data_IF_848303804199
#
_entry.id   IF_848303804199
#
_cell.length_a   1.000
_cell.length_b   1.000
_cell.length_c   1.000
_cell.angle_alpha   90.00
_cell.angle_beta   90.00
_cell.angle_gamma   90.00
#
_symmetry.space_group_name_H-M   'P 1'
#
loop_
_entity.id
_entity.type
_entity.pdbx_description
1 polymer ?
#
# COMPACT_ATOMS: atom_id res chain seq x y z
N UNK A 1 -48.75 15.46 -10.52
CA UNK A 1 -49.46 14.98 -9.65
C UNK A 1 -49.25 13.77 -8.53
N UNK A 2 -48.88 14.04 -7.41
CA UNK A 2 -48.98 13.56 -5.85
C UNK A 2 -48.49 14.10 -5.27
N UNK A 3 -49.09 14.72 -4.27
CA UNK A 3 -48.54 15.71 -3.02
C UNK A 3 -48.33 14.83 -1.85
N UNK A 4 -46.70 14.94 -1.36
CA UNK A 4 -46.65 14.81 0.10
C UNK A 4 -45.67 15.71 1.30
N UNK A 5 -46.68 15.76 1.74
CA UNK A 5 -46.14 16.78 2.99
C UNK A 5 -44.95 16.48 4.06
N UNK A 6 -44.08 17.23 4.02
CA UNK A 6 -43.48 17.24 4.95
C UNK A 6 -43.50 16.97 6.66
N UNK A 7 -42.77 16.16 7.31
CA UNK A 7 -43.24 16.49 9.18
C UNK A 7 -41.77 16.41 9.27
N UNK A 8 -40.98 17.70 9.90
CA UNK A 8 -39.94 17.47 10.62
C UNK A 8 -40.55 16.95 12.27
N UNK A 9 -39.23 15.95 12.78
CA UNK A 9 -39.76 15.60 13.86
C UNK A 9 -38.18 15.87 14.94
N UNK A 10 -38.15 17.24 15.66
CA UNK A 10 -36.95 17.65 16.46
C UNK A 10 -37.41 17.29 17.48
N UNK A 11 -36.42 16.31 18.46
CA UNK A 11 -36.76 15.91 19.62
C UNK A 11 -35.85 17.08 20.70
N UNK A 12 -36.78 17.55 21.43
CA UNK A 12 -36.26 18.47 22.57
C UNK A 12 -37.08 18.00 23.63
N UNK A 13 -35.87 18.50 24.54
CA UNK A 13 -36.04 17.95 26.16
C UNK A 13 -36.98 18.83 27.20
N UNK A 14 -37.50 18.02 27.85
CA UNK A 14 -38.74 18.59 28.77
C UNK A 14 -39.23 17.99 29.85
N UNK A 15 -39.14 17.71 30.78
CA UNK A 15 -39.70 16.94 32.36
C UNK A 15 -41.60 16.88 32.74
N UNK A 16 -42.20 16.32 32.99
CA UNK A 16 -43.45 15.85 33.87
C UNK A 16 -44.35 16.65 33.98
N UNK A 17 -45.48 16.97 34.31
CA UNK A 17 -46.77 16.63 34.97
C UNK A 17 -47.83 16.26 34.44
N UNK A 18 -48.66 15.09 34.65
CA UNK A 18 -50.20 14.29 34.83
C UNK A 18 -51.08 15.22 33.67
N UNK A 19 -51.58 14.62 33.47
CA UNK A 19 -53.22 14.13 33.22
C UNK A 19 -53.73 12.99 32.26
N UNK A 20 -54.84 12.72 32.66
CA UNK A 20 -55.20 10.66 32.72
C UNK A 20 -56.17 11.21 31.68
N UNK A 21 -56.65 10.23 31.16
CA UNK A 21 -57.46 9.57 29.45
C UNK A 21 -58.60 10.08 28.63
N UNK A 22 -58.35 9.93 27.26
CA UNK A 22 -59.16 9.80 26.31
C UNK A 22 -58.92 9.07 25.45
N UNK A 23 -59.67 7.51 25.64
CA UNK A 23 -59.91 6.72 24.60
C UNK A 23 -59.94 7.23 23.32
N UNK A 24 -59.66 6.79 21.91
CA UNK A 24 -59.59 7.14 20.65
C UNK A 24 -58.96 6.22 19.75
N UNK A 25 -59.49 4.87 19.67
CA UNK A 25 -58.57 3.78 18.63
C UNK A 25 -58.49 4.03 17.41
N UNK A 26 -57.12 3.86 17.29
CA UNK A 26 -56.30 3.82 15.72
C UNK A 26 -55.79 2.69 15.37
N UNK A 27 -56.69 1.97 14.31
CA UNK A 27 -56.44 0.73 13.24
C UNK A 27 -54.83 0.39 12.62
N UNK A 28 -54.65 -0.28 12.91
CA UNK A 28 -53.19 -0.98 12.21
C UNK A 28 -53.27 -1.31 10.71
N UNK A 29 -52.82 -0.08 10.14
CA UNK A 29 -52.60 0.07 8.81
C UNK A 29 -51.13 0.77 8.02
N UNK A 30 -50.52 -0.11 7.60
CA UNK A 30 -49.61 0.34 6.67
C UNK A 30 -48.62 1.57 6.17
N UNK A 31 -47.84 1.64 6.64
CA UNK A 31 -47.02 2.34 6.63
C UNK A 31 -45.92 2.21 5.30
N UNK A 32 -46.34 2.59 4.06
CA UNK A 32 -45.46 2.74 2.82
C UNK A 32 -44.68 3.95 2.77
N UNK A 33 -43.43 3.62 2.49
CA UNK A 33 -42.28 4.67 2.51
C UNK A 33 -42.05 4.51 1.36
N UNK A 34 -42.27 5.64 0.76
CA UNK A 34 -41.61 6.20 -0.97
C UNK A 34 -40.93 7.41 -0.90
N UNK A 35 -39.47 6.96 -0.77
CA UNK A 35 -38.57 8.15 -0.93
C UNK A 35 -38.23 8.36 -2.38
N UNK A 36 -38.53 9.44 -3.37
CA UNK A 36 -38.19 9.84 -4.02
C UNK A 36 -37.57 11.15 -4.29
N UNK A 37 -36.36 11.11 -4.02
CA UNK A 37 -35.46 12.37 -4.55
C UNK A 37 -35.10 11.69 -5.90
N UNK A 38 -35.74 12.65 -6.94
CA UNK A 38 -35.54 13.02 -8.43
C UNK A 38 -33.55 13.31 -8.13
N UNK A 39 -32.54 12.53 -8.39
CA UNK A 39 -31.42 12.47 -7.90
C UNK A 39 -30.78 12.66 -9.76
N UNK A 40 -30.73 14.03 -9.98
CA UNK A 40 -29.56 14.22 -11.51
C UNK A 40 -28.33 13.55 -11.23
N UNK A 41 -28.17 12.45 -11.71
CA UNK A 41 -27.27 11.04 -11.61
C UNK A 41 -26.08 12.23 -12.38
N UNK A 42 -24.81 12.64 -11.81
CA UNK A 42 -23.58 12.92 -12.66
C UNK A 42 -23.64 12.82 -13.33
N UNK A 43 -22.63 13.63 -14.61
CA UNK A 43 -22.38 13.02 -15.93
C UNK A 43 -21.10 12.02 -16.36
N UNK A 44 -20.21 12.03 -14.83
CA UNK A 44 -19.25 11.10 -15.35
C UNK A 44 -20.19 9.04 -14.64
N UNK A 45 -21.08 9.39 -13.55
CA UNK A 45 -21.44 8.34 -13.54
C UNK A 45 -22.09 7.67 -14.26
N UNK A 46 -22.73 8.00 -15.55
CA UNK A 46 -23.02 6.93 -16.57
C UNK A 46 -22.05 6.73 -17.42
N UNK A 47 -20.54 7.35 -17.14
CA UNK A 47 -19.66 6.87 -17.91
C UNK A 47 -18.94 5.60 -17.49
N UNK A 48 -19.42 5.47 -16.00
CA UNK A 48 -18.80 4.18 -15.04
C UNK A 48 -19.15 2.56 -15.53
N UNK A 49 -17.80 2.29 -16.12
CA UNK A 49 -17.97 1.02 -16.16
C UNK A 49 -17.54 -0.33 -15.09
N UNK A 50 -17.11 0.42 -14.67
CA UNK A 50 -16.49 -0.54 -12.99
C UNK A 50 -17.01 0.25 -11.85
N UNK A 51 -17.09 -0.27 -10.95
CA UNK A 51 -17.51 -0.02 -9.26
C UNK A 51 -16.65 -0.84 -8.39
N UNK A 52 -16.16 -0.16 -7.28
CA UNK A 52 -15.19 -1.00 -5.82
C UNK A 52 -15.43 -0.45 -4.92
N UNK A 53 -16.22 -1.01 -3.76
CA UNK A 53 -16.22 -0.78 -2.56
C UNK A 53 -15.21 -0.66 -1.46
N UNK A 54 -15.07 0.52 -0.63
CA UNK A 54 -13.52 0.47 -0.31
C UNK A 54 -14.03 0.83 1.30
N UNK A 55 -14.18 -0.25 1.92
CA UNK A 55 -14.96 -0.76 3.70
C UNK A 55 -13.99 0.05 4.10
N UNK A 56 -12.76 0.34 4.25
CA UNK A 56 -11.80 1.47 5.18
C UNK A 56 -11.60 2.66 5.52
N UNK A 57 -12.40 3.23 4.31
CA UNK A 57 -13.00 4.87 4.50
C UNK A 57 -14.37 5.06 3.74
N UNK A 58 -15.67 3.73 3.65
CA UNK A 58 -16.46 4.21 3.07
C UNK A 58 -16.40 4.44 1.74
N UNK A 59 -15.65 4.51 1.01
CA UNK A 59 -15.36 5.12 -0.24
C UNK A 59 -15.88 4.13 -1.47
N UNK A 60 -16.68 4.38 -2.76
CA UNK A 60 -16.93 3.88 -3.81
C UNK A 60 -15.63 4.58 -5.12
N UNK A 61 -15.17 3.29 -5.56
CA UNK A 61 -13.92 3.63 -6.60
C UNK A 61 -15.00 3.67 -8.14
N UNK A 62 -15.21 4.02 -9.07
CA UNK A 62 -15.69 4.19 -9.97
C UNK A 62 -14.12 4.75 -11.08
N UNK A 63 -14.30 3.41 -12.14
CA UNK A 63 -13.40 3.21 -13.77
C UNK A 63 -14.60 3.93 -14.37
N UNK A 64 -13.99 4.93 -14.85
CA UNK A 64 -14.98 5.47 -16.26
C UNK A 64 -14.23 4.98 -17.89
N UNK A 65 -15.27 4.60 -18.90
CA UNK A 65 -14.67 4.48 -20.23
C UNK A 65 -13.70 4.73 -21.27
N UNK A 66 -13.73 6.20 -20.55
CA UNK A 66 -12.91 7.32 -20.96
C UNK A 66 -11.51 7.20 -20.16
N UNK A 67 -11.81 6.39 -19.30
CA UNK A 67 -10.25 6.37 -18.54
C UNK A 67 -10.04 7.29 -17.36
N UNK A 68 -11.56 7.80 -16.84
CA UNK A 68 -11.15 8.93 -15.96
C UNK A 68 -11.75 7.72 -14.43
N UNK A 69 -10.54 8.08 -13.58
CA UNK A 69 -11.42 7.11 -11.97
C UNK A 69 -11.82 8.09 -11.20
N UNK A 70 -12.70 7.67 -10.49
CA UNK A 70 -13.58 8.78 -9.86
C UNK A 70 -13.63 8.20 -8.22
N UNK A 71 -13.71 9.10 -7.00
CA UNK A 71 -13.63 8.32 -5.86
C UNK A 71 -14.76 9.39 -5.51
N UNK A 72 -15.98 8.37 -4.95
CA UNK A 72 -16.92 9.31 -3.75
C UNK A 72 -17.53 8.75 -3.01
N UNK A 73 -18.10 9.61 -1.97
CA UNK A 73 -18.57 8.91 -0.74
C UNK A 73 -19.56 8.16 -0.99
N UNK A 74 -19.30 6.87 -0.17
CA UNK A 74 -20.58 5.49 -0.46
C UNK A 74 -21.83 6.31 0.24
N UNK A 75 -21.77 7.06 0.89
CA UNK A 75 -23.59 7.53 1.59
C UNK A 75 -23.79 8.42 0.36
N UNK A 76 -23.26 8.83 -1.23
CA UNK A 76 -23.89 9.62 -1.87
C UNK A 76 -24.12 10.68 -1.37
N UNK A 77 -24.08 11.12 -0.72
CA UNK A 77 -24.55 12.45 0.07
C UNK A 77 -24.34 13.91 -0.73
N UNK A 78 -23.35 13.83 -1.22
CA UNK A 78 -22.60 14.49 -2.24
C UNK A 78 -22.80 14.30 -3.83
N UNK A 79 -22.89 14.96 -4.60
CA UNK A 79 -22.57 14.50 -6.41
C UNK A 79 -21.48 14.87 -6.53
N UNK A 80 -20.52 15.59 -5.78
CA UNK A 80 -18.90 16.03 -5.69
C UNK A 80 -18.18 14.54 -5.79
N UNK A 81 -17.37 14.40 -6.60
CA UNK A 81 -16.45 13.60 -6.58
C UNK A 81 -15.32 13.86 -5.64
N UNK A 82 -14.64 12.90 -4.40
CA UNK A 82 -13.74 13.27 -3.56
C UNK A 82 -12.35 13.58 -3.70
N UNK A 83 -12.32 12.55 -5.03
CA UNK A 83 -10.71 12.83 -6.15
C UNK A 83 -11.01 12.04 -6.57
N UNK A 84 -10.37 12.49 -7.98
CA UNK A 84 -10.36 12.11 -9.77
C UNK A 84 -9.10 12.13 -10.10
N UNK A 85 -9.05 11.27 -11.21
CA UNK A 85 -7.68 10.52 -11.61
C UNK A 85 -7.80 10.57 -12.85
N UNK A 86 -6.92 10.68 -14.14
CA UNK A 86 -7.09 10.56 -15.36
C UNK A 86 -5.86 9.17 -15.99
N UNK A 87 -6.42 8.31 -16.37
CA UNK A 87 -5.78 7.41 -16.73
C UNK A 87 -5.53 7.28 -18.42
N UNK A 88 -4.98 6.21 -19.12
CA UNK A 88 -5.49 5.66 -20.28
C UNK A 88 -6.58 4.77 -20.08
N UNK A 89 -7.56 4.55 -21.46
CA UNK A 89 -8.63 3.94 -21.08
C UNK A 89 -8.39 2.35 -20.69
N UNK A 90 -7.22 2.14 -21.28
CA UNK A 90 -6.52 0.57 -21.02
C UNK A 90 -5.63 0.47 -19.92
N UNK A 91 -6.09 1.38 -19.21
CA UNK A 91 -5.02 0.96 -18.12
C UNK A 91 -6.69 0.00 -17.04
N UNK A 92 -6.68 -0.76 -16.15
CA UNK A 92 -7.07 -1.76 -15.11
C UNK A 92 -7.16 -0.80 -13.79
N UNK A 93 -7.48 -1.05 -12.87
CA UNK A 93 -7.65 -0.59 -11.47
C UNK A 93 -8.06 -1.68 -10.57
N UNK A 94 -7.81 -2.74 -10.16
CA UNK A 94 -7.84 -3.63 -9.28
C UNK A 94 -8.15 -3.27 -7.55
N UNK A 95 -8.78 -3.31 -6.86
CA UNK A 95 -9.07 -3.17 -5.49
C UNK A 95 -9.03 -4.82 -4.77
N UNK A 96 -7.72 -4.67 -4.02
CA UNK A 96 -7.98 -5.80 -3.01
C UNK A 96 -8.18 -5.40 -1.79
N UNK A 97 -8.95 -6.17 -1.53
CA UNK A 97 -9.99 -6.19 -0.36
C UNK A 97 -9.32 -6.74 1.03
N UNK A 98 -8.63 -7.43 0.52
CA UNK A 98 -7.60 -8.54 2.13
C UNK A 98 -6.50 -7.51 2.46
N UNK A 99 -6.27 -6.61 1.86
CA UNK A 99 -4.90 -6.22 2.19
C UNK A 99 -4.89 -4.88 1.68
N UNK A 100 -6.17 -4.14 1.39
CA UNK A 100 -6.60 -3.28 1.64
C UNK A 100 -6.04 -2.09 0.61
N UNK A 101 -5.56 -2.88 -0.57
CA UNK A 101 -4.70 -2.35 -1.68
C UNK A 101 -5.10 -1.88 -3.32
N UNK A 102 -4.76 -0.85 -3.71
CA UNK A 102 -5.35 -0.41 -4.83
C UNK A 102 -3.94 -0.86 -6.49
N UNK A 103 -4.55 -1.79 -7.06
CA UNK A 103 -3.04 -1.70 -8.22
C UNK A 103 -3.66 -1.50 -9.48
N UNK A 104 -2.66 -0.60 -9.83
CA UNK A 104 -2.71 -0.17 -11.20
C UNK A 104 -2.01 -0.73 -12.42
N UNK A 105 -2.09 -0.71 -13.19
CA UNK A 105 -1.44 -1.48 -14.18
C UNK A 105 -2.21 -1.12 -15.81
N UNK A 106 -0.87 -0.78 -16.19
CA UNK A 106 -0.98 -0.64 -18.00
C UNK A 106 0.14 -1.93 -18.85
N UNK A 107 0.38 -1.01 -19.69
CA UNK A 107 1.02 -1.81 -20.85
C UNK A 107 2.64 -1.74 -20.38
N UNK A 108 3.24 -1.06 -20.06
CA UNK A 108 4.49 -0.34 -18.96
C UNK A 108 4.81 -0.80 -17.85
N UNK A 109 4.13 -0.76 -16.63
CA UNK A 109 4.24 -0.30 -15.69
C UNK A 109 2.99 -0.59 -14.44
N UNK A 110 3.34 -0.99 -13.16
CA UNK A 110 2.05 -1.31 -12.60
C UNK A 110 2.78 -0.96 -11.21
N UNK A 111 1.46 -0.70 -10.40
CA UNK A 111 1.70 0.32 -9.55
C UNK A 111 1.05 0.10 -8.25
N UNK A 112 1.27 -0.19 -6.88
CA UNK A 112 0.41 -0.73 -5.51
C UNK A 112 0.15 0.54 -4.70
N UNK A 113 -0.97 0.49 -4.25
CA UNK A 113 -1.37 2.10 -3.43
C UNK A 113 -1.86 1.34 -2.38
N UNK A 114 -1.67 1.66 -1.54
CA UNK A 114 -2.36 1.29 0.23
C UNK A 114 -3.09 2.74 0.40
N UNK A 115 -3.65 2.60 1.52
CA UNK A 115 -4.50 3.53 2.36
C UNK A 115 -3.77 4.05 2.93
N UNK A 116 -3.31 5.11 3.41
CA UNK A 116 -2.88 6.11 4.38
C UNK A 116 -3.62 7.43 4.46
N UNK A 117 -3.88 7.31 6.04
CA UNK A 117 -4.80 8.26 6.95
C UNK A 117 -6.34 8.47 5.99
N UNK A 118 -6.88 7.26 5.63
CA UNK A 118 -7.86 7.17 5.10
C UNK A 118 -8.16 7.95 3.73
N UNK A 119 -6.90 7.78 2.88
CA UNK A 119 -7.10 8.30 1.38
C UNK A 119 -6.09 7.16 0.93
N UNK A 120 -6.33 6.99 -0.69
CA UNK A 120 -5.97 6.79 -2.04
C UNK A 120 -5.10 7.65 -2.67
N UNK A 121 -3.69 7.77 -2.68
CA UNK A 121 -3.08 8.28 -4.04
C UNK A 121 -3.02 7.79 -5.05
N UNK A 122 -4.31 9.03 -5.67
CA UNK A 122 -4.47 7.82 -6.97
C UNK A 122 -4.20 9.03 -8.47
N UNK A 123 -3.66 10.09 -8.11
CA UNK A 123 -3.52 11.22 -8.74
C UNK A 123 -2.01 10.24 -10.02
N UNK A 124 -1.15 10.23 -9.28
CA UNK A 124 0.09 9.75 -10.49
C UNK A 124 0.87 8.50 -10.08
N UNK A 125 -0.32 7.55 -9.87
CA UNK A 125 0.17 6.64 -9.67
C UNK A 125 0.63 5.58 -10.52
N UNK A 126 0.39 6.04 -12.05
CA UNK A 126 0.78 5.30 -13.06
C UNK A 126 1.87 5.87 -13.90
N UNK A 127 2.39 7.17 -13.56
CA UNK A 127 3.24 8.47 -13.88
C UNK A 127 4.63 8.11 -13.54
N UNK A 128 5.02 7.61 -14.57
CA UNK A 128 6.62 7.43 -14.80
C UNK A 128 7.51 8.91 -14.19
N UNK A 129 8.19 8.79 -13.14
CA UNK A 129 9.01 10.14 -13.33
C UNK A 129 10.44 10.41 -13.34
N UNK A 130 11.00 11.26 -13.97
CA UNK A 130 11.73 12.01 -14.62
C UNK A 130 13.13 12.06 -13.73
N UNK A 131 14.11 11.69 -13.81
CA UNK A 131 15.44 11.21 -12.99
C UNK A 131 15.54 12.73 -12.15
N UNK A 132 15.01 13.90 -12.25
CA UNK A 132 15.76 15.02 -11.75
C UNK A 132 13.59 15.48 -10.86
N UNK A 133 13.14 15.66 -11.90
CA UNK A 133 12.07 16.79 -11.42
C UNK A 133 10.65 15.37 -11.46
N UNK A 134 10.59 15.49 -10.13
CA UNK A 134 9.04 14.45 -9.83
C UNK A 134 8.36 14.90 -9.14
N UNK A 135 6.96 14.35 -9.71
CA UNK A 135 5.71 14.80 -9.22
C UNK A 135 4.88 14.34 -8.06
N UNK A 136 5.18 14.79 -6.72
CA UNK A 136 5.11 14.37 -5.59
C UNK A 136 3.46 14.49 -5.09
N UNK A 137 2.72 13.33 -4.97
CA UNK A 137 1.81 12.93 -4.44
C UNK A 137 1.87 13.23 -2.93
N UNK A 138 0.60 14.12 -2.07
CA UNK A 138 0.44 13.79 -0.51
C UNK A 138 -0.61 14.25 -0.27
N UNK A 139 -1.31 13.99 1.24
CA UNK A 139 -2.36 14.03 1.25
C UNK A 139 -2.32 15.94 1.80
N UNK A 140 -3.51 16.10 1.26
CA UNK A 140 -3.89 17.39 1.43
C UNK A 140 -3.70 18.28 3.23
N UNK A 141 -4.13 17.11 3.94
CA UNK A 141 -3.82 17.66 5.61
C UNK A 141 -2.62 17.18 5.73
N UNK A 142 -1.81 16.06 5.54
CA UNK A 142 -0.42 16.15 5.77
C UNK A 142 -0.05 17.47 5.18
N UNK A 143 -0.23 18.08 3.78
CA UNK A 143 0.41 19.19 3.65
C UNK A 143 0.61 20.28 4.07
N UNK A 144 -0.56 20.47 4.67
CA UNK A 144 -1.15 21.49 5.73
C UNK A 144 -0.27 21.62 7.25
N UNK A 145 -0.42 20.50 7.27
CA UNK A 145 0.32 20.07 8.85
C UNK A 145 1.82 20.24 8.35
N UNK A 146 2.22 20.52 7.36
CA UNK A 146 4.19 20.23 7.28
C UNK A 146 4.47 21.71 7.07
N UNK A 147 3.25 22.62 6.37
CA UNK A 147 3.32 24.06 6.49
C UNK A 147 2.95 24.80 7.76
N UNK A 148 2.08 24.23 8.46
CA UNK A 148 1.66 24.86 9.74
C UNK A 148 2.96 25.03 10.90
N UNK A 149 3.51 23.14 10.91
CA UNK A 149 4.67 23.15 11.64
C UNK A 149 6.07 23.63 11.28
N UNK A 150 6.41 23.93 10.04
CA UNK A 150 7.74 24.44 9.11
C UNK A 150 7.49 25.97 9.64
N UNK A 151 6.07 26.73 10.16
CA UNK A 151 6.18 27.98 10.44
C UNK A 151 5.76 27.98 11.76
N UNK A 152 6.12 26.98 12.73
CA UNK A 152 6.13 27.17 14.21
C UNK A 152 7.58 26.72 14.49
N UNK A 153 8.32 26.26 13.62
CA UNK A 153 9.42 25.78 14.16
C UNK A 153 10.56 26.56 14.04
N UNK A 154 11.72 26.57 14.87
CA UNK A 154 12.61 27.32 14.85
C UNK A 154 13.11 27.58 13.61
N UNK A 155 13.22 28.69 13.14
CA UNK A 155 13.13 29.71 12.02
C UNK A 155 14.91 28.91 10.90
N UNK A 156 15.96 28.59 12.27
CA UNK A 156 16.61 27.60 11.36
C UNK A 156 16.80 26.34 10.65
N UNK A 157 15.75 25.41 10.92
CA UNK A 157 15.76 24.19 10.18
C UNK A 157 15.28 24.74 8.39
N UNK A 158 14.23 25.62 8.61
CA UNK A 158 14.01 25.31 6.55
C UNK A 158 14.30 26.98 5.97
N UNK A 159 14.76 27.72 7.46
CA UNK A 159 16.32 29.03 6.36
C UNK A 159 17.44 28.12 5.89
N UNK A 160 17.67 27.27 6.70
CA UNK A 160 19.18 26.88 5.86
C UNK A 160 19.02 25.72 5.06
N UNK A 161 17.69 25.06 4.56
CA UNK A 161 17.61 24.57 3.79
C UNK A 161 16.63 25.04 2.07
N UNK A 162 17.73 25.89 1.36
CA UNK A 162 16.63 26.58 0.40
C UNK A 162 15.67 25.90 -0.31
N UNK A 163 15.49 24.69 -0.77
CA UNK A 163 14.98 23.86 -1.84
C UNK A 163 13.67 23.41 -0.93
N UNK A 164 13.95 22.90 0.37
CA UNK A 164 12.87 22.86 1.03
C UNK A 164 11.98 23.97 1.62
N UNK A 165 12.93 25.50 1.69
CA UNK A 165 11.95 26.27 2.00
C UNK A 165 11.37 26.90 0.60
N UNK A 166 11.18 26.48 -0.64
CA UNK A 166 10.72 26.55 -2.01
C UNK A 166 9.68 26.02 -2.03
N UNK A 167 9.74 24.53 -2.00
CA UNK A 167 8.65 23.38 -1.68
C UNK A 167 7.92 23.62 -0.73
N UNK A 168 8.20 24.48 1.01
CA UNK A 168 6.47 24.63 1.61
C UNK A 168 6.14 26.21 1.17
N UNK A 169 6.96 26.98 0.24
CA UNK A 169 6.47 28.05 -0.14
C UNK A 169 5.27 27.66 -1.41
N UNK A 170 5.78 26.82 -2.35
CA UNK A 170 4.88 26.43 -3.01
C UNK A 170 3.28 25.05 -2.49
N UNK A 171 4.18 24.82 -1.68
CA UNK A 171 3.00 23.84 -1.37
C UNK A 171 2.03 24.55 0.05
N UNK A 172 2.56 25.66 0.23
CA UNK A 172 1.32 26.80 1.04
C UNK A 172 0.31 27.77 -0.47
N UNK A 173 0.62 27.58 -0.95
CA UNK A 173 0.02 28.05 -2.40
C UNK A 173 -1.11 27.07 -2.41
N UNK A 174 -1.01 26.05 -2.66
CA UNK A 174 -1.47 24.88 -3.02
C UNK A 174 -2.68 24.43 -2.20
N UNK A 175 -2.20 24.26 -0.98
CA UNK A 175 -3.04 23.98 0.38
C UNK A 175 -4.24 25.69 0.20
N UNK A 176 -3.91 26.37 0.55
CA UNK A 176 -4.59 27.38 0.33
C UNK A 176 -5.95 27.99 -0.68
N UNK A 177 -5.53 26.55 -1.78
CA UNK A 177 -6.60 26.55 -2.77
C UNK A 177 -7.78 25.63 -2.72
N UNK A 178 -7.26 24.79 -1.66
CA UNK A 178 -8.10 23.54 -1.62
C UNK A 178 -9.40 23.90 -0.40
N UNK A 179 -10.40 23.22 -0.87
CA UNK A 179 -11.40 23.62 -0.28
C UNK A 179 -11.31 22.16 0.73
N UNK A 180 -11.62 22.71 2.15
CA UNK A 180 -11.56 21.64 3.55
C UNK A 180 -12.03 20.37 3.31
N UNK A 181 -11.86 19.02 2.33
CA UNK A 181 -12.22 18.14 2.13
C UNK A 181 -11.60 17.17 3.01
N UNK A 182 -11.43 16.57 3.44
CA UNK A 182 -11.02 14.89 4.12
C UNK A 182 -10.08 14.22 3.16
N UNK A 183 -10.54 14.01 2.05
CA UNK A 183 -9.72 13.56 1.04
C UNK A 183 -9.52 13.94 -0.18
N UNK A 184 -9.10 14.99 -0.20
CA UNK A 184 -8.22 15.47 -1.24
C UNK A 184 -6.51 15.48 -1.06
N UNK A 185 -5.66 14.68 -2.06
CA UNK A 185 -4.75 15.08 -2.42
C UNK A 185 -3.85 16.34 -3.19
N UNK A 186 -2.59 16.75 -2.71
CA UNK A 186 -2.10 17.81 -3.49
C UNK A 186 -1.20 17.16 -4.42
N UNK A 187 -0.51 17.50 -5.65
CA UNK A 187 0.63 17.13 -6.45
C UNK A 187 1.21 18.32 -6.68
N UNK A 188 2.48 18.01 -6.53
CA UNK A 188 3.75 19.61 -6.21
C UNK A 188 5.22 18.37 -7.05
N UNK A 189 5.33 19.68 -8.34
CA UNK A 189 6.58 19.20 -8.97
C UNK A 189 6.97 19.68 -8.33
N UNK A 190 8.71 19.24 -8.21
CA UNK A 190 10.27 19.32 -7.65
C UNK A 190 11.43 19.25 -8.03
N UNK A 191 12.12 19.43 -8.22
CA UNK A 191 13.64 19.06 -8.07
C UNK A 191 13.92 17.80 -6.93
N UNK A 192 13.73 16.69 -6.94
CA UNK A 192 13.80 15.74 -6.01
C UNK A 192 14.81 15.39 -5.45
N UNK A 193 15.82 15.89 -6.71
CA UNK A 193 17.39 15.04 -6.04
C UNK A 193 18.23 16.27 -5.37
N UNK A 194 17.69 17.61 -6.15
CA UNK A 194 18.15 18.21 -4.79
C UNK A 194 17.04 18.72 -3.47
N UNK A 195 15.98 18.46 -3.67
CA UNK A 195 15.38 18.82 -2.14
C UNK A 195 15.65 17.33 -1.37
N UNK A 196 15.81 16.10 -2.00
CA UNK A 196 16.27 15.31 -0.71
C UNK A 196 17.85 15.08 -0.74
N UNK A 197 18.53 15.79 -1.00
CA UNK A 197 20.02 16.39 -1.06
C UNK A 197 19.81 16.76 0.72
N UNK A 198 18.90 18.11 0.94
CA UNK A 198 18.83 19.13 1.79
C UNK A 198 17.82 18.23 2.97
N UNK A 199 16.97 17.11 3.03
CA UNK A 199 16.07 16.38 3.87
C UNK A 199 17.22 15.36 4.92
N UNK A 200 18.43 15.98 5.48
CA UNK A 200 19.04 14.70 6.24
C UNK A 200 19.32 16.33 7.38
N UNK A 201 19.92 15.95 8.75
CA UNK A 201 20.38 16.63 9.34
C UNK A 201 21.75 16.95 9.20
N UNK A 202 22.10 18.51 9.65
CA UNK A 202 22.99 19.27 9.19
C UNK A 202 24.17 18.94 9.56
N UNK A 203 24.46 18.19 11.21
CA UNK A 203 25.47 17.75 12.03
C UNK A 203 25.31 16.25 11.61
N UNK A 204 26.64 16.25 11.02
CA UNK A 204 27.39 14.56 10.76
C UNK A 204 27.55 14.38 12.40
N UNK A 205 27.51 13.15 12.55
CA UNK A 205 28.54 12.52 13.71
C UNK A 205 30.23 12.45 13.64
N UNK A 206 29.91 13.72 14.03
CA UNK A 206 31.08 14.26 14.62
C UNK A 206 32.06 12.42 16.44
N UNK A 207 33.25 12.48 15.67
CA UNK A 207 33.56 11.19 16.86
C UNK A 207 33.35 11.87 18.08
N UNK A 208 32.28 11.55 19.23
CA UNK A 208 31.92 11.81 20.40
C UNK A 208 30.67 12.51 20.26
N UNK A 209 30.39 13.13 19.37
CA UNK A 209 28.16 13.52 19.41
C UNK A 209 27.40 12.46 19.56
N UNK A 210 26.49 12.49 20.23
CA UNK A 210 25.03 11.39 20.38
C UNK A 210 24.61 10.93 18.69
N UNK A 211 24.39 9.34 18.92
CA UNK A 211 24.22 8.40 18.08
C UNK A 211 23.09 9.17 16.68
N UNK A 212 22.56 9.88 17.58
CA UNK A 212 20.92 10.39 17.01
C UNK A 212 21.38 12.02 17.10
N UNK A 213 20.74 11.99 15.42
CA UNK A 213 20.26 13.94 15.26
C UNK A 213 19.69 14.38 16.18
N UNK A 214 20.73 15.57 16.85
CA UNK A 214 19.22 16.53 17.63
C UNK A 214 18.51 16.63 16.90
N UNK A 215 18.73 17.31 15.69
CA UNK A 215 17.40 17.96 14.57
C UNK A 215 16.22 17.48 14.76
N UNK A 216 16.37 15.64 14.60
CA UNK A 216 15.24 14.82 14.66
C UNK A 216 14.16 14.81 15.68
N UNK A 217 14.58 15.83 16.81
CA UNK A 217 13.69 16.22 17.82
C UNK A 217 12.74 17.33 17.87
N UNK A 218 13.11 18.28 16.52
CA UNK A 218 12.19 19.22 16.36
C UNK A 218 10.76 18.46 15.63
N UNK A 219 9.80 18.83 15.93
CA UNK A 219 8.31 18.18 15.76
C UNK A 219 7.85 18.43 14.25
N UNK A 220 9.20 19.31 13.06
CA UNK A 220 8.97 19.51 11.52
C UNK A 220 9.57 18.11 11.21
N UNK A 221 10.23 17.36 12.07
CA UNK A 221 10.90 16.20 11.72
C UNK A 221 10.20 14.69 10.84
N UNK A 222 9.12 14.72 11.90
CA UNK A 222 8.57 13.72 10.99
C UNK A 222 7.70 13.96 9.51
N UNK A 223 7.46 15.23 9.44
CA UNK A 223 7.19 15.45 7.98
C UNK A 223 7.96 15.44 7.11
N UNK A 224 9.28 15.86 7.07
CA UNK A 224 10.65 15.95 6.60
C UNK A 224 11.01 14.15 6.82
N UNK A 225 11.22 13.46 7.24
CA UNK A 225 11.07 12.38 6.83
C UNK A 225 9.92 11.35 5.88
N UNK A 226 9.04 11.39 6.31
CA UNK A 226 7.71 11.30 5.54
C UNK A 226 8.47 11.87 4.13
N UNK A 227 8.85 13.34 3.64
CA UNK A 227 8.53 13.74 2.47
C UNK A 227 9.87 12.72 1.82
N UNK A 228 10.84 12.98 2.72
CA UNK A 228 12.18 12.44 2.38
C UNK A 228 11.84 10.78 1.54
N UNK A 229 11.03 9.94 2.78
CA UNK A 229 10.29 8.87 2.09
C UNK A 229 10.33 8.77 0.31
N UNK A 230 8.77 9.95 0.79
CA UNK A 230 8.22 10.11 -0.76
C UNK A 230 9.41 10.13 -1.81
N UNK A 231 10.08 10.91 -1.79
CA UNK A 231 11.09 11.90 -2.83
C UNK A 231 12.44 10.40 -3.51
N UNK A 232 12.19 9.51 -2.13
CA UNK A 232 13.34 8.60 -2.64
C UNK A 232 12.32 7.23 -3.40
N UNK A 233 11.47 6.94 -3.03
CA UNK A 233 10.44 6.44 -3.55
C UNK A 233 10.16 6.58 -5.04
N UNK A 234 9.92 7.73 -5.63
CA UNK A 234 9.82 8.17 -7.13
C UNK A 234 11.21 8.47 -7.39
N UNK A 235 12.12 8.59 -7.22
CA UNK A 235 13.70 8.88 -7.80
C UNK A 235 14.08 7.40 -7.86
N UNK A 236 14.28 6.67 -7.43
CA UNK A 236 14.51 5.24 -7.42
C UNK A 236 13.60 4.27 -6.64
N UNK A 237 13.09 3.50 -7.81
CA UNK A 237 11.57 3.04 -7.53
C UNK A 237 11.91 1.42 -7.19
N UNK A 238 13.24 1.11 -8.00
CA UNK A 238 13.89 -0.72 -8.08
C UNK A 238 14.89 -0.54 -7.00
N UNK A 239 15.48 0.68 -5.80
CA UNK A 239 16.31 0.53 -4.98
C UNK A 239 16.40 1.78 -4.48
N UNK A 240 15.21 2.18 -3.51
CA UNK A 240 15.09 3.39 -2.86
C UNK A 240 16.36 3.86 -1.81
N UNK A 241 16.85 2.59 -1.28
CA UNK A 241 17.92 2.86 -0.28
C UNK A 241 19.01 2.32 -0.43
N UNK A 242 19.55 2.11 -1.78
CA UNK A 242 21.15 2.05 -1.95
C UNK A 242 21.80 1.22 -0.83
N UNK A 243 21.27 0.40 -0.55
CA UNK A 243 22.58 -0.13 0.32
C UNK A 243 23.15 -1.47 -0.49
N UNK A 244 24.33 -1.86 -0.38
CA UNK A 244 24.97 -3.20 -1.55
C UNK A 244 24.70 -4.11 -0.01
N UNK A 245 23.71 -5.72 -0.43
CA UNK A 245 23.22 -6.51 0.30
C UNK A 245 24.56 -7.72 0.28
N UNK A 246 26.11 -6.76 1.11
CA UNK A 246 27.06 -7.82 1.31
C UNK A 246 27.47 -8.28 2.89
N UNK A 247 27.70 -9.70 2.53
CA UNK A 247 27.59 -10.42 3.74
C UNK A 247 27.92 -9.70 5.26
N UNK A 248 28.79 -8.92 5.04
CA UNK A 248 30.00 -8.13 6.20
C UNK A 248 29.07 -7.25 6.51
N UNK A 249 27.71 -6.48 6.23
CA UNK A 249 26.83 -5.01 5.98
C UNK A 249 27.69 -4.04 7.18
N UNK A 250 28.93 -3.72 5.83
CA UNK A 250 29.71 -2.84 6.25
C UNK A 250 28.90 -1.44 5.58
N UNK A 251 28.28 -0.19 5.77
CA UNK A 251 27.81 0.38 5.17
C UNK A 251 26.38 0.93 5.05
N UNK A 252 25.86 0.40 6.13
CA UNK A 252 23.82 0.38 6.34
C UNK A 252 24.16 1.87 6.94
N UNK A 253 23.59 3.06 5.88
CA UNK A 253 23.10 4.01 6.40
C UNK A 253 21.96 4.18 7.49
N UNK A 254 22.50 4.90 8.63
CA UNK A 254 21.87 5.03 9.88
C UNK A 254 20.58 5.86 9.50
N UNK A 255 20.73 6.86 8.86
CA UNK A 255 20.01 7.71 8.66
C UNK A 255 18.44 7.35 7.57
N UNK A 256 18.63 6.66 6.81
CA UNK A 256 17.37 5.71 6.45
C UNK A 256 16.70 5.00 6.81
N UNK A 257 16.61 4.45 8.31
CA UNK A 257 16.53 3.57 9.39
C UNK A 257 15.68 3.90 9.51
N UNK A 258 15.34 5.11 9.57
CA UNK A 258 13.98 5.75 10.07
C UNK A 258 13.04 5.34 9.46
N UNK A 259 12.98 4.78 7.95
CA UNK A 259 12.14 4.18 7.32
C UNK A 259 11.48 2.67 7.49
N UNK A 260 10.68 2.10 8.06
CA UNK A 260 10.12 0.81 8.98
C UNK A 260 10.31 0.28 7.49
N UNK A 261 9.98 0.33 5.90
CA UNK A 261 10.13 -0.53 4.86
C UNK A 261 11.68 -1.05 4.87
N UNK A 262 12.85 0.20 5.09
CA UNK A 262 14.08 -0.02 4.75
C UNK A 262 14.17 -0.40 6.31
N UNK A 263 14.28 -0.57 7.58
CA UNK A 263 14.35 -1.60 8.23
C UNK A 263 13.97 -2.95 7.95
N UNK A 264 13.13 -3.10 7.71
CA UNK A 264 12.28 -4.29 7.09
C UNK A 264 13.19 -5.42 5.93
N UNK A 265 14.09 -4.89 5.42
CA UNK A 265 14.76 -4.96 4.42
C UNK A 265 16.14 -5.56 4.95
N UNK A 266 16.22 -5.34 5.63
CA UNK A 266 17.53 -5.61 7.00
C UNK A 266 17.61 -6.78 7.39
N UNK A 267 16.54 -7.57 7.34
CA UNK A 267 16.22 -9.00 8.04
C UNK A 267 15.78 -10.33 6.76
N UNK A 268 16.26 -9.37 5.91
CA UNK A 268 17.27 -11.39 4.72
C UNK A 268 17.51 -12.27 5.53
N UNK A 269 18.24 -12.08 6.48
CA UNK A 269 19.17 -13.46 6.42
C UNK A 269 19.20 -13.79 7.79
N UNK A 270 17.87 -12.93 8.39
CA UNK A 270 17.49 -13.52 10.08
C UNK A 270 16.95 -14.41 10.36
N UNK A 271 17.75 -15.23 11.33
CA UNK A 271 18.31 -16.34 11.93
C UNK A 271 16.49 -17.43 12.43
N UNK A 272 15.50 -16.48 13.15
CA UNK A 272 14.43 -16.58 13.52
C UNK A 272 13.27 -16.46 13.11
N UNK A 273 13.33 -17.24 11.46
CA UNK A 273 12.25 -17.27 10.46
C UNK A 273 10.54 -18.42 10.86
N UNK A 274 11.53 -19.04 11.60
CA UNK A 274 10.76 -20.21 12.31
C UNK A 274 10.17 -20.07 13.46
N UNK A 275 9.99 -18.79 14.10
CA UNK A 275 9.46 -18.11 15.05
C UNK A 275 7.88 -17.92 14.77
N UNK A 276 6.64 -18.72 14.72
CA UNK A 276 5.57 -18.56 14.29
C UNK A 276 4.92 -17.06 14.78
N UNK A 277 5.35 -16.17 15.88
CA UNK A 277 4.41 -15.42 16.53
C UNK A 277 5.08 -13.89 16.78
N UNK A 278 6.24 -13.91 17.38
CA UNK A 278 6.55 -12.42 17.83
C UNK A 278 7.83 -12.02 17.16
N UNK A 279 9.05 -12.54 16.96
CA UNK A 279 10.64 -12.09 16.45
C UNK A 279 10.71 -11.89 15.12
N UNK A 280 9.54 -11.60 14.15
CA UNK A 280 9.49 -11.68 13.06
C UNK A 280 9.73 -10.45 12.29
N UNK A 281 10.16 -10.53 11.11
CA UNK A 281 10.70 -8.71 10.42
C UNK A 281 9.73 -7.73 10.48
N UNK A 282 8.38 -7.72 10.37
CA UNK A 282 7.59 -7.29 10.64
C UNK A 282 7.24 -6.45 11.38
N UNK A 283 7.57 -7.61 12.65
CA UNK A 283 7.40 -7.15 13.91
C UNK A 283 8.42 -6.18 14.54
N UNK A 284 9.65 -6.73 14.28
CA UNK A 284 10.77 -6.12 14.37
C UNK A 284 11.03 -4.90 14.39
N UNK A 285 10.62 -4.93 12.87
CA UNK A 285 10.85 -3.32 12.36
C UNK A 285 9.90 -2.34 12.28
N UNK A 286 8.41 -2.93 12.85
CA UNK A 286 7.67 -1.95 13.41
C UNK A 286 7.97 -1.76 14.89
N UNK A 287 8.58 -2.77 15.22
CA UNK A 287 9.36 -1.65 17.07
C UNK A 287 10.38 -0.97 16.80
N UNK A 288 10.86 -0.63 15.82
CA UNK A 288 11.88 0.21 15.54
C UNK A 288 13.36 -0.52 15.06
N UNK A 289 13.29 -1.66 15.30
CA UNK A 289 14.77 -2.50 15.18
C UNK A 289 14.93 -2.60 13.74
N UNK A 290 16.15 -2.36 13.55
CA UNK A 290 16.76 -3.19 11.91
C UNK A 290 18.15 -4.07 12.26
N UNK A 291 18.43 -4.72 11.90
CA UNK A 291 19.27 -5.90 12.00
C UNK A 291 20.51 -5.45 11.26
N UNK A 292 21.44 -6.03 12.22
CA UNK A 292 22.62 -5.59 11.70
C UNK A 292 23.80 -6.49 12.45
N UNK A 293 23.73 -7.96 11.82
CA UNK A 293 24.55 -9.38 12.32
C UNK A 293 26.55 -8.79 11.99
N UNK A 294 27.22 -9.25 13.56
CA UNK A 294 28.63 -9.01 13.37
C UNK A 294 29.00 -10.26 12.26
N UNK A 295 28.38 -11.37 12.50
CA UNK A 295 28.67 -13.03 11.72
C UNK A 295 27.01 -13.48 11.22
N UNK A 296 27.02 -14.06 9.76
CA UNK A 296 26.19 -14.66 9.58
C UNK A 296 25.40 -15.89 10.99
N UNK A 297 23.99 -15.61 10.64
CA UNK A 297 23.80 -16.69 11.58
C UNK A 297 23.11 -15.42 13.40
N UNK A 298 24.14 -14.52 13.81
CA UNK A 298 23.93 -13.44 14.52
C UNK A 298 22.15 -13.00 14.51
N UNK A 299 21.99 -12.69 16.04
CA UNK A 299 20.33 -12.06 16.08
C UNK A 299 20.33 -10.75 16.48
N UNK A 300 21.44 -9.92 16.00
CA UNK A 300 21.73 -8.88 16.43
C UNK A 300 20.96 -7.50 15.52
N UNK A 301 20.15 -6.73 16.45
CA UNK A 301 19.34 -5.58 16.22
C UNK A 301 19.38 -4.19 16.98
N UNK A 302 19.26 -3.49 16.09
CA UNK A 302 19.96 -2.00 16.35
C UNK A 302 18.35 -1.06 16.79
N UNK A 303 17.55 -0.71 17.57
CA UNK A 303 16.95 0.55 17.14
C UNK A 303 17.26 2.02 16.19
N UNK A 304 16.44 1.99 15.48
CA UNK A 304 16.78 3.86 14.65
C UNK A 304 16.98 5.07 15.12
N UNK A 305 16.20 5.09 16.99
CA UNK A 305 16.07 6.25 17.44
C UNK A 305 16.72 6.12 18.75
N UNK A 306 17.13 5.05 19.27
CA UNK A 306 18.00 5.14 20.25
C UNK A 306 18.59 4.43 20.61
N UNK A 307 19.12 3.28 19.49
CA UNK A 307 20.40 2.37 19.25
C UNK A 307 20.39 1.62 20.50
N UNK A 308 19.56 1.42 21.19
CA UNK A 308 19.85 0.07 22.06
C UNK A 308 19.80 -1.44 20.86
N UNK A 309 20.36 -1.93 21.72
CA UNK A 309 21.63 -3.31 20.80
C UNK A 309 20.88 -4.51 21.41
N UNK A 310 19.83 -5.14 20.73
CA UNK A 310 19.09 -6.33 21.20
C UNK A 310 19.82 -7.68 20.51
N UNK A 311 19.94 -8.77 21.62
CA UNK A 311 20.61 -9.97 20.82
C UNK A 311 20.22 -11.04 22.23
N UNK A 312 20.17 -12.61 21.34
CA UNK A 312 19.55 -13.74 22.26
C UNK A 312 17.95 -13.85 22.03
N UNK A 313 17.51 -13.75 20.79
CA UNK A 313 15.81 -13.58 20.84
C UNK A 313 15.41 -14.30 21.29
N UNK A 314 14.80 -15.25 21.86
CA UNK A 314 13.74 -16.47 21.85
C UNK A 314 12.16 -15.82 21.48
N UNK A 315 11.82 -17.28 21.23
CA UNK A 315 10.71 -17.52 20.46
C UNK A 315 9.32 -16.57 20.87
N UNK A 316 9.62 -16.59 22.43
CA UNK A 316 8.43 -15.92 23.50
C UNK A 316 8.66 -14.10 23.31
N UNK A 317 9.64 -13.96 22.78
CA UNK A 317 9.77 -11.86 22.85
C UNK A 317 9.57 -11.36 22.52
N UNK A 318 8.33 -10.42 23.03
CA UNK A 318 7.93 -9.44 22.08
C UNK A 318 8.54 -8.18 21.83
N UNK A 319 8.60 -7.80 20.14
CA UNK A 319 10.15 -6.62 19.77
C UNK A 319 9.36 -5.40 20.93
N UNK A 320 8.44 -4.93 20.94
CA UNK A 320 7.95 -3.90 21.71
C UNK A 320 8.19 -3.83 22.82
N UNK A 321 7.96 -4.86 23.84
CA UNK A 321 8.27 -5.23 25.49
C UNK A 321 9.40 -5.59 25.13
N UNK A 322 10.26 -5.72 24.82
CA UNK A 322 11.93 -6.04 25.27
C UNK A 322 12.35 -4.54 24.83
N UNK A 323 12.21 -3.52 23.83
CA UNK A 323 12.37 -2.33 23.27
C UNK A 323 12.12 -1.17 24.30
N UNK A 324 11.19 -1.40 25.40
CA UNK A 324 10.57 -0.76 26.75
C UNK A 324 11.44 -1.33 27.90
N UNK A 325 11.47 -2.47 27.83
CA UNK A 325 11.62 -3.31 28.92
C UNK A 325 13.98 -2.73 29.15
N UNK A 326 14.15 -2.64 27.68
CA UNK A 326 15.88 -2.15 27.58
C UNK A 326 16.05 -0.70 27.38
N UNK A 327 14.91 0.17 27.14
CA UNK A 327 14.75 1.65 26.72
C UNK A 327 14.16 2.38 27.15
N UNK A 328 13.47 2.63 28.28
CA UNK A 328 12.45 2.84 28.58
C UNK A 328 12.31 4.79 27.97
N UNK A 329 13.39 5.54 28.02
CA UNK A 329 13.86 6.68 27.93
C UNK A 329 13.85 6.75 26.17
N UNK A 330 13.52 5.60 25.37
CA UNK A 330 13.46 5.76 23.58
C UNK A 330 12.35 6.68 23.40
N UNK A 331 12.64 7.91 22.87
CA UNK A 331 11.51 8.35 22.19
C UNK A 331 10.54 7.97 21.39
N UNK A 332 11.03 6.74 20.11
CA UNK A 332 10.16 6.13 19.66
C UNK A 332 9.15 5.22 20.66
N UNK A 333 9.46 4.68 21.67
CA UNK A 333 8.57 4.10 22.44
C UNK A 333 7.57 5.00 23.51
N UNK A 334 8.36 6.19 23.20
CA UNK A 334 7.36 6.84 24.48
C UNK A 334 6.49 7.65 23.22
N UNK A 335 6.09 7.47 22.06
CA UNK A 335 5.72 7.76 21.36
C UNK A 335 5.45 9.66 21.09
N UNK A 336 7.04 10.53 21.29
CA UNK A 336 7.23 11.34 21.04
C UNK A 336 7.44 11.88 20.15
N UNK A 337 7.42 13.28 19.37
CA UNK A 337 8.17 13.76 17.75
C UNK A 337 9.28 12.89 17.62
N UNK A 338 8.89 11.73 16.74
CA UNK A 338 9.94 11.29 16.22
C UNK A 338 10.31 11.09 14.35
N UNK A 339 11.49 11.00 13.86
CA UNK A 339 11.18 10.53 12.31
C UNK A 339 10.79 9.25 11.64
N UNK A 340 10.26 8.59 12.85
CA UNK A 340 9.30 7.51 12.44
C UNK A 340 8.52 7.45 10.91
N UNK A 341 9.08 6.50 9.88
CA UNK A 341 8.04 6.44 8.90
C UNK A 341 7.53 5.25 8.78
N UNK A 342 6.17 4.90 9.13
CA UNK A 342 5.62 3.94 9.00
C UNK A 342 5.16 3.13 7.48
N UNK A 343 5.27 1.81 7.60
CA UNK A 343 5.03 1.23 6.43
C UNK A 343 4.03 1.58 5.80
N UNK A 344 2.83 2.16 5.99
CA UNK A 344 1.66 2.48 5.16
C UNK A 344 1.82 3.68 4.58
N UNK A 345 2.82 4.68 5.13
CA UNK A 345 3.36 5.68 4.39
C UNK A 345 4.05 5.36 2.97
N UNK A 346 4.68 4.44 3.35
CA UNK A 346 6.04 3.90 1.78
C UNK A 346 4.74 3.08 0.82
N UNK A 347 3.69 2.24 1.70
CA UNK A 347 3.51 1.57 0.88
C UNK A 347 1.81 2.35 -0.39
N UNK A 348 1.62 3.86 0.53
CA UNK A 348 0.63 4.75 -0.58
C UNK A 348 1.19 5.49 -1.08
N UNK A 349 2.89 5.71 -1.05
CA UNK A 349 3.70 6.55 -1.92
C UNK A 349 4.81 5.59 -3.17
N UNK A 350 4.51 4.49 -3.70
CA UNK A 350 5.13 3.68 -4.09
C UNK A 350 5.20 4.38 -5.42
N UNK A 351 6.73 4.50 -6.14
CA UNK A 351 6.65 4.71 -7.56
C UNK A 351 6.20 3.60 -8.70
N UNK A 352 5.40 3.96 -9.55
CA UNK A 352 5.03 3.10 -10.63
C UNK A 352 6.75 2.21 -11.33
N UNK A 353 6.35 0.63 -10.82
CA UNK A 353 7.91 -0.03 -11.49
C UNK A 353 7.18 -0.55 -13.10
N UNK A 354 8.28 -0.65 -13.76
CA UNK A 354 8.69 -0.85 -14.69
C UNK A 354 8.31 -2.01 -15.32
N UNK A 355 7.32 -3.02 -15.87
CA UNK A 355 7.52 -4.77 -15.89
C UNK A 355 7.50 -4.50 -17.85
N UNK A 356 9.10 -5.59 -18.34
CA UNK A 356 9.36 -6.10 -19.02
C UNK A 356 8.50 -6.76 -19.78
N UNK A 357 7.82 -5.75 -20.40
CA UNK A 357 6.58 -6.80 -21.08
C UNK A 357 6.20 -5.99 -22.55
N UNK A 358 6.66 -6.21 -23.83
CA UNK A 358 6.54 -5.89 -24.74
C UNK A 358 5.29 -6.00 -25.44
N UNK A 359 4.24 -5.35 -25.26
CA UNK A 359 2.99 -5.92 -26.17
C UNK A 359 3.03 -5.25 -27.50
N UNK A 360 3.07 -5.66 -28.74
CA UNK A 360 2.80 -5.00 -30.26
C UNK A 360 1.53 -5.27 -30.26
N UNK A 361 0.40 -4.32 -29.73
CA UNK A 361 -0.71 -4.42 -29.81
C UNK A 361 -1.49 -4.03 -28.49
N UNK A 362 -3.21 -4.05 -28.49
CA UNK A 362 -3.34 -3.86 -28.11
C UNK A 362 -4.26 -5.42 -26.67
N UNK A 363 -3.45 -5.80 -26.06
CA UNK A 363 -3.67 -6.53 -25.66
C UNK A 363 -4.24 -6.46 -24.21
N UNK A 364 -5.40 -7.25 -23.90
CA UNK A 364 -6.43 -7.56 -22.89
C UNK A 364 -5.26 -8.47 -21.42
N UNK A 365 -5.34 -7.84 -21.05
CA UNK A 365 -4.47 -8.30 -19.52
C UNK A 365 -5.19 -8.99 -18.93
N UNK A 366 -4.98 -9.98 -17.89
CA UNK A 366 -5.45 -10.97 -16.91
C UNK A 366 -4.42 -10.69 -16.07
N UNK A 367 -5.62 -10.21 -14.84
CA UNK A 367 -4.68 -10.19 -13.53
C UNK A 367 -5.50 -11.67 -12.72
N UNK A 368 -4.72 -12.10 -11.62
CA UNK A 368 -5.19 -13.25 -10.61
C UNK A 368 -4.66 -13.06 -9.69
N UNK A 369 -5.18 -13.16 -8.48
CA UNK A 369 -4.56 -12.89 -7.09
C UNK A 369 -4.73 -13.91 -6.89
N UNK A 370 -3.95 -14.35 -5.59
CA UNK A 370 -3.95 -15.49 -4.55
C UNK A 370 -5.28 -15.45 -3.49
N UNK A 371 -6.04 -16.18 -2.55
CA UNK A 371 -6.88 -15.91 -2.06
C UNK A 371 -6.41 -15.55 -0.32
N UNK A 372 -4.97 -15.09 -0.26
CA UNK A 372 -4.54 -13.99 0.55
C UNK A 372 -4.12 -12.87 0.13
N UNK A 373 -3.72 -12.58 -1.27
CA UNK A 373 -3.05 -11.63 -2.02
C UNK A 373 -1.70 -11.06 -1.95
N UNK A 374 -0.98 -11.99 -1.23
CA UNK A 374 -0.05 -12.14 -1.34
C UNK A 374 0.73 -11.74 -2.60
N UNK A 375 -0.05 -12.44 -3.55
CA UNK A 375 0.82 -13.23 -5.01
C UNK A 375 -0.36 -12.66 -6.28
N UNK A 376 0.25 -12.21 -6.93
CA UNK A 376 -0.40 -11.42 -8.03
C UNK A 376 0.13 -11.99 -9.45
N UNK A 377 -0.62 -13.09 -10.15
CA UNK A 377 -0.62 -13.23 -11.29
C UNK A 377 -0.85 -12.23 -12.51
N UNK A 378 0.18 -11.72 -13.64
CA UNK A 378 -0.22 -10.95 -14.38
C UNK A 378 0.37 -11.49 -15.72
N UNK A 379 -0.84 -11.71 -16.79
CA UNK A 379 -0.92 -12.44 -17.97
C UNK A 379 -0.98 -11.67 -19.07
N UNK A 380 -0.66 -11.39 -20.15
CA UNK A 380 -1.18 -10.57 -21.73
C UNK A 380 -1.67 -11.88 -22.29
N UNK A 381 -2.44 -11.77 -23.29
CA UNK A 381 -3.23 -12.34 -24.46
C UNK A 381 -2.20 -12.71 -24.89
N UNK A 382 -1.61 -11.76 -25.45
CA UNK A 382 -0.28 -11.76 -26.78
C UNK A 382 0.94 -12.39 -26.23
N UNK A 383 1.14 -12.98 -25.12
CA UNK A 383 2.54 -13.56 -23.92
C UNK A 383 2.40 -15.14 -23.83
N UNK A 384 3.40 -15.59 -24.16
CA UNK A 384 3.92 -17.17 -23.10
C UNK A 384 4.38 -16.73 -21.86
N UNK A 385 4.54 -15.54 -21.67
CA UNK A 385 5.02 -15.20 -20.32
C UNK A 385 3.92 -14.46 -19.40
N UNK A 386 3.67 -15.19 -17.83
CA UNK A 386 2.96 -15.09 -17.10
C UNK A 386 3.80 -14.59 -15.58
N UNK A 387 4.02 -13.22 -15.35
CA UNK A 387 4.73 -12.28 -14.20
C UNK A 387 3.80 -12.32 -13.12
N UNK A 388 4.47 -13.44 -12.25
CA UNK A 388 4.01 -13.44 -10.88
C UNK A 388 4.53 -12.70 -9.69
N UNK A 389 3.88 -11.45 -9.11
CA UNK A 389 4.29 -10.22 -8.32
C UNK A 389 4.06 -11.05 -6.67
N UNK A 390 4.87 -10.29 -5.98
CA UNK A 390 4.52 -10.28 -4.66
C UNK A 390 4.43 -8.97 -4.04
N UNK A 391 2.97 -8.95 -3.66
CA UNK A 391 2.30 -7.46 -2.97
C UNK A 391 2.94 -7.27 -1.73
N UNK A 392 3.63 -8.01 -0.74
CA UNK A 392 4.18 -8.29 0.46
C UNK A 392 5.03 -7.79 0.92
N UNK A 393 6.42 -7.73 -0.51
CA UNK A 393 7.72 -7.53 -0.45
C UNK A 393 7.89 -6.02 -1.46
N UNK A 394 7.64 -5.15 -0.55
CA UNK A 394 7.30 -3.72 -0.88
C UNK A 394 9.40 -3.23 -0.96
N UNK A 395 9.48 -2.55 -2.20
CA UNK A 395 10.84 -2.02 -2.59
C UNK A 395 11.71 -2.81 -2.49
N UNK A 396 11.70 -4.21 -2.58
CA UNK A 396 12.79 -5.49 -3.42
C UNK A 396 12.73 -5.16 -4.25
N UNK A 397 14.11 -5.57 -4.84
CA UNK A 397 14.19 -5.68 -6.38
C UNK A 397 14.49 -6.49 -6.57
N UNK A 398 13.62 -7.84 -6.22
CA UNK A 398 13.30 -9.12 -6.90
C UNK A 398 11.77 -8.80 -6.38
N UNK A 399 10.77 -8.51 -7.07
CA UNK A 399 9.26 -8.64 -6.73
C UNK A 399 8.66 -9.36 -7.28
N UNK A 400 9.45 -9.99 -8.64
CA UNK A 400 8.30 -10.31 -9.51
C UNK A 400 9.65 -11.94 -10.05
N UNK A 401 8.76 -12.97 -10.63
CA UNK A 401 9.32 -14.04 -11.39
C UNK A 401 8.17 -14.03 -12.60
N UNK A 402 9.25 -14.49 -13.50
CA UNK A 402 8.21 -14.79 -14.62
C UNK A 402 8.35 -16.31 -14.70
N UNK A 403 7.11 -16.86 -15.36
CA UNK A 403 6.99 -18.46 -15.67
C UNK A 403 6.54 -18.33 -17.05
N UNK A 404 7.78 -18.69 -17.63
CA UNK A 404 7.26 -19.10 -19.36
C UNK A 404 6.19 -20.58 -19.72
N UNK A 405 5.43 -20.25 -20.20
CA UNK A 405 4.44 -21.13 -20.79
C UNK A 405 5.46 -22.34 -21.80
N UNK A 406 6.00 -22.20 -22.63
CA UNK A 406 6.86 -22.88 -23.62
C UNK A 406 7.99 -23.60 -23.09
N UNK A 407 8.42 -23.30 -21.87
CA UNK A 407 9.24 -23.44 -20.89
C UNK A 407 9.02 -25.65 -20.94
N UNK A 408 9.98 -26.15 -21.53
CA UNK A 408 9.47 -27.91 -21.59
C UNK A 408 10.15 -28.16 -20.92
N UNK A 409 10.34 -27.88 -19.03
CA UNK A 409 9.98 -28.75 -17.92
C UNK A 409 8.42 -28.15 -17.54
N UNK A 410 8.15 -27.12 -17.51
CA UNK A 410 6.79 -26.75 -17.12
C UNK A 410 6.02 -27.40 -18.18
N UNK A 411 5.84 -27.49 -19.15
CA UNK A 411 5.21 -28.37 -20.35
C UNK A 411 4.50 -29.80 -20.61
N UNK A 412 6.08 -30.21 -19.95
CA UNK A 412 6.09 -31.87 -19.49
C UNK A 412 5.25 -32.07 -18.11
N UNK A 413 5.43 -31.10 -17.28
CA UNK A 413 4.85 -31.39 -16.14
C UNK A 413 3.51 -30.94 -16.10
N UNK A 414 2.66 -30.16 -16.83
CA UNK A 414 1.38 -29.54 -17.37
C UNK A 414 0.71 -30.16 -18.21
N UNK A 415 1.09 -31.11 -19.22
CA UNK A 415 0.90 -32.08 -20.05
C UNK A 415 0.51 -31.08 -20.90
N UNK A 416 1.18 -29.77 -21.14
CA UNK A 416 0.54 -28.98 -22.29
C UNK A 416 1.92 -28.64 -23.09
N UNK A 417 2.49 -29.52 -24.07
CA UNK A 417 3.00 -29.42 -25.26
C UNK A 417 2.00 -28.39 -25.88
N UNK A 418 2.82 -26.74 -26.17
CA UNK A 418 2.66 -26.14 -27.73
C UNK A 418 2.92 -27.16 -28.71
N UNK A 419 1.86 -28.00 -29.42
CA UNK A 419 1.67 -28.37 -30.24
C UNK A 419 0.53 -27.88 -30.97
N UNK A 420 0.41 -26.76 -31.47
CA UNK A 420 -0.73 -26.34 -32.18
C UNK A 420 -1.08 -24.63 -31.69
N UNK A 421 -0.76 -24.01 -32.08
CA UNK A 421 -1.34 -22.56 -32.52
C UNK A 421 -2.79 -22.10 -32.86
N UNK A 422 -3.91 -22.41 -32.36
CA UNK A 422 -5.40 -22.64 -33.00
C UNK A 422 -5.02 -21.45 -33.80
N UNK A 423 -5.27 -21.52 -35.32
CA UNK A 423 -5.84 -20.29 -36.20
C UNK A 423 -7.15 -20.23 -35.42
N UNK A 424 -8.07 -19.44 -35.52
CA UNK A 424 -9.23 -18.84 -35.12
C UNK A 424 -10.61 -19.29 -34.31
N UNK A 425 -10.60 -18.48 -33.58
CA UNK A 425 -12.31 -18.30 -33.59
C UNK A 425 -13.49 -19.70 -33.10
N UNK A 426 -13.29 -20.06 -31.75
CA UNK A 426 -14.57 -20.61 -31.81
C UNK A 426 -15.16 -19.99 -30.26
N UNK A 427 -17.08 -19.23 -30.58
CA UNK A 427 -17.73 -19.05 -29.52
C UNK A 427 -17.66 -19.91 -28.15
N UNK A 428 -18.22 -19.44 -27.21
CA UNK A 428 -18.39 -19.63 -25.38
C UNK A 428 -19.56 -20.25 -25.43
N UNK A 429 -19.57 -21.30 -25.77
CA UNK A 429 -20.77 -22.14 -25.06
C UNK A 429 -21.23 -22.33 -23.65
N UNK A 430 -21.42 -22.38 -22.85
CA UNK A 430 -21.89 -23.22 -21.85
C UNK A 430 -22.06 -24.91 -21.35
N UNK A 431 -21.89 -25.69 -21.09
CA UNK A 431 -22.62 -26.32 -20.14
C UNK A 431 -21.88 -27.36 -19.17
N UNK A 432 -22.09 -28.01 -17.62
CA UNK A 432 -22.62 -28.67 -17.00
C UNK A 432 -22.27 -30.02 -17.36
N UNK A 433 -22.13 -31.12 -16.51
CA UNK A 433 -21.77 -31.96 -16.05
C UNK A 433 -21.80 -33.36 -16.82
N UNK A 434 -20.63 -34.30 -16.25
CA UNK A 434 -21.27 -35.56 -16.13
C UNK A 434 -19.78 -36.46 -16.13
N UNK A 435 -19.94 -37.33 -15.27
CA UNK A 435 -19.01 -38.56 -14.76
C UNK A 435 -18.50 -39.62 -16.01
N UNK A 436 -17.42 -40.37 -15.43
CA UNK A 436 -16.48 -41.70 -15.90
C UNK A 436 -15.78 -41.48 -17.27
N UNK A 437 -14.56 -42.12 -16.62
CA UNK A 437 -13.75 -43.43 -16.55
C UNK A 437 -12.74 -43.44 -16.78
N UNK A 438 -11.80 -43.88 -15.66
CA UNK A 438 -10.72 -44.44 -15.08
C UNK A 438 -10.17 -45.62 -16.08
N UNK A 439 -8.62 -45.46 -17.15
CA UNK A 439 -8.55 -46.66 -17.19
C UNK A 439 -7.02 -46.85 -16.31
N UNK A 440 -7.01 -47.90 -15.04
CA UNK A 440 -5.58 -47.72 -14.43
C UNK A 440 -4.40 -48.22 -15.05
N UNK A 441 -3.12 -48.14 -15.24
CA UNK A 441 -1.69 -48.39 -16.16
C UNK A 441 -0.98 -49.23 -14.36
N UNK A 442 -0.90 -50.66 -14.74
CA UNK A 442 -0.45 -51.01 -13.71
C UNK A 442 1.66 -50.53 -13.22
N UNK A 443 1.68 -49.51 -13.97
CA UNK A 443 3.52 -49.03 -13.93
C UNK A 443 3.70 -48.35 -12.97
N UNK A 444 2.75 -47.76 -12.06
CA UNK A 444 2.85 -46.89 -11.12
C UNK A 444 2.82 -47.42 -9.57
N UNK A 445 2.80 -48.77 -8.91
CA UNK A 445 2.82 -49.48 -8.36
C UNK A 445 4.15 -49.98 -7.41
N UNK A 446 5.37 -50.13 -8.63
CA UNK A 446 6.22 -50.64 -8.17
C UNK A 446 7.29 -49.37 -7.76
N UNK A 447 7.33 -48.11 -8.45
CA UNK A 447 7.88 -46.76 -7.80
C UNK A 447 7.32 -46.56 -6.37
N UNK A 448 6.86 -46.45 -5.63
CA UNK A 448 5.93 -46.41 -4.39
C UNK A 448 6.67 -47.06 -3.73
N UNK A 449 7.33 -48.52 -3.88
CA UNK A 449 7.99 -49.40 -3.02
C UNK A 449 9.88 -49.13 -2.82
N UNK A 450 10.07 -48.21 -3.95
CA UNK A 450 11.51 -47.49 -3.74
C UNK A 450 12.42 -46.44 -3.18
N UNK A 451 11.05 -45.83 -2.68
CA UNK A 451 11.46 -44.18 -2.04
C UNK A 451 10.74 -44.31 -0.58
N UNK A 452 10.87 -45.61 0.22
CA UNK A 452 10.59 -45.48 1.45
C UNK A 452 9.29 -44.76 2.04
N UNK A 453 8.77 -44.35 1.39
CA UNK A 453 7.43 -43.83 2.13
C UNK A 453 5.90 -44.41 2.46
N UNK A 454 6.38 -45.74 2.84
CA UNK A 454 5.03 -46.24 3.89
C UNK A 454 5.69 -47.13 5.33
N UNK A 455 5.27 -45.93 6.18
CA UNK A 455 5.13 -46.87 7.48
C UNK A 455 4.60 -47.14 7.85
N UNK A 456 4.65 -48.80 7.44
CA UNK A 456 3.93 -49.47 8.03
C UNK A 456 3.21 -49.37 9.86
N UNK A 457 1.92 -49.05 10.03
CA UNK A 457 1.22 -50.14 11.29
C UNK A 457 1.15 -51.25 10.81
N UNK A 458 1.18 -52.28 11.82
CA UNK A 458 0.74 -53.70 11.75
C UNK A 458 1.08 -54.22 13.24
N UNK A 459 -0.21 -54.18 14.07
CA UNK A 459 -0.49 -54.53 15.26
C UNK A 459 -1.56 -53.77 15.83
#
# INVERSE_FOLDING_TARGET
MSEVRVISGTMSTGDTATRSPKNTTVDEDRIAASISTEWELPEWLHKACEVSYIESNNTLLFRCEDGSLVVADANLESTAPLAVAKYSPRAQVLYDKQNGMIIFLNERSLCFRREYSGLFLIKEALTVQDKNIIRLEMPADEAAKLVQTAAASDEAIVLRRPALAAFITKLSSLVGSIENTSHESVVVEVDGAELLGELRPAEGVAEGQPEVPVEWTAPVWHHVAALAERIRLLLNPEHPYNFEYAPEWKGIDKEVMVSEAARRLTFEHWPHMNYRLWALPCQMAEAGFFHQPNKAGDDRVLCFACLVCLVCWEPSDEPWSEHERHSQSCRFIRNNANPNVPLALTMSSLSPIAHHMRSRGASSFIVSATSNCEWIAIAFEASTRIHLWRSDRVVHANQFFTVDVTDSFIAMKTGYALTEVPRRSQRVTWSDWSDDAVPESPQIAELFRKEGLLSGRSG
#
